data_IF_259459845527
#
_entry.id   IF_259459845527
#
_cell.length_a   1.000
_cell.length_b   1.000
_cell.length_c   1.000
_cell.angle_alpha   90.00
_cell.angle_beta   90.00
_cell.angle_gamma   90.00
#
_symmetry.space_group_name_H-M   'P 1'
#
loop_
_entity.id
_entity.type
_entity.pdbx_description
1 polymer ?
#
# COMPACT_ATOMS: atom_id res chain seq x y z
N UNK A 1 12.89 20.25 -4.05
CA UNK A 1 13.87 19.87 -3.25
C UNK A 1 13.23 19.02 -1.61
N UNK A 2 13.06 17.68 -2.15
CA UNK A 2 12.95 17.03 -1.16
C UNK A 2 14.14 15.74 -0.16
N UNK A 3 13.48 16.00 1.17
CA UNK A 3 13.89 15.95 2.31
C UNK A 3 15.13 14.62 1.94
N UNK A 4 16.55 14.29 1.86
CA UNK A 4 17.12 13.12 1.78
C UNK A 4 17.06 11.89 3.08
N UNK A 5 16.18 12.16 4.34
CA UNK A 5 16.02 11.62 5.28
C UNK A 5 14.16 11.20 5.15
N UNK A 6 13.73 10.74 4.11
CA UNK A 6 12.13 11.06 4.51
C UNK A 6 11.80 9.20 4.40
N UNK A 7 11.30 8.84 5.47
CA UNK A 7 11.24 7.55 5.78
C UNK A 7 10.11 7.19 5.32
N UNK A 8 9.93 5.92 4.75
CA UNK A 8 8.44 5.88 3.89
C UNK A 8 8.22 4.17 4.37
N UNK A 9 6.99 4.17 4.87
CA UNK A 9 6.20 2.73 5.62
C UNK A 9 4.66 2.67 4.92
N UNK A 10 4.40 1.81 4.56
CA UNK A 10 3.49 1.24 4.13
C UNK A 10 2.62 0.21 5.17
N UNK A 11 0.98 0.47 4.82
CA UNK A 11 0.48 -0.07 6.01
C UNK A 11 -0.88 -0.67 5.21
N UNK A 12 -1.33 -2.32 5.43
CA UNK A 12 -2.62 -2.08 5.25
C UNK A 12 -3.51 -2.76 6.42
N UNK A 13 -4.85 -2.15 6.50
CA UNK A 13 -5.55 -2.29 7.33
C UNK A 13 -4.67 -2.17 9.48
N UNK A 14 -3.89 -1.19 8.99
CA UNK A 14 -3.22 -0.23 10.29
C UNK A 14 -1.71 -1.91 10.38
N UNK A 15 -2.18 -2.55 9.54
CA UNK A 15 -0.12 -3.39 9.59
C UNK A 15 0.50 -3.16 8.84
N UNK A 16 2.01 -3.23 8.96
CA UNK A 16 2.76 -3.01 8.43
C UNK A 16 2.82 -4.17 7.22
N UNK A 17 3.02 -3.79 6.17
CA UNK A 17 2.73 -4.64 4.71
C UNK A 17 4.32 -5.69 4.93
N UNK A 18 3.92 -6.58 4.92
CA UNK A 18 4.75 -8.05 4.68
C UNK A 18 4.16 -9.38 4.02
N UNK A 19 3.81 -8.98 2.89
CA UNK A 19 2.99 -9.90 2.12
C UNK A 19 4.12 -9.95 0.78
N UNK A 20 4.01 -11.22 0.53
CA UNK A 20 5.23 -12.00 -0.79
C UNK A 20 4.68 -11.12 -1.99
N UNK A 21 2.97 -10.84 -1.53
CA UNK A 21 1.88 -10.80 -3.02
C UNK A 21 2.34 -9.30 -3.44
N UNK A 22 3.01 -8.22 -2.44
CA UNK A 22 3.35 -6.90 -2.54
C UNK A 22 4.78 -6.47 -2.34
N UNK A 23 4.84 -5.95 -3.27
CA UNK A 23 6.28 -5.17 -3.93
C UNK A 23 6.55 -4.01 -3.53
N UNK A 24 7.24 -3.15 -3.07
CA UNK A 24 7.21 -1.88 -2.78
C UNK A 24 8.78 -1.37 -3.72
N UNK A 25 8.20 -0.37 -4.43
CA UNK A 25 9.41 -0.25 -5.24
C UNK A 25 9.65 1.07 -5.57
N UNK A 26 10.51 2.12 -6.03
CA UNK A 26 10.78 3.45 -5.69
C UNK A 26 11.33 3.90 -4.57
N UNK A 27 11.92 3.86 -4.18
CA UNK A 27 12.16 3.57 -1.72
C UNK A 27 10.91 3.45 -1.33
N UNK A 28 9.98 2.70 -1.78
CA UNK A 28 8.95 2.72 -1.29
C UNK A 28 7.79 3.22 -1.71
N UNK A 29 8.02 4.59 -2.66
CA UNK A 29 7.11 5.30 -3.01
C UNK A 29 5.89 4.65 -4.22
N UNK A 30 5.81 3.36 -4.63
CA UNK A 30 4.85 2.43 -5.52
C UNK A 30 4.65 1.18 -4.40
N UNK A 31 3.54 0.96 -4.49
CA UNK A 31 3.06 -0.12 -4.17
C UNK A 31 2.63 -1.13 -5.23
N UNK A 32 3.01 -2.15 -5.75
CA UNK A 32 2.48 -3.05 -6.94
C UNK A 32 2.14 -4.42 -6.30
N UNK A 33 1.00 -4.59 -6.64
CA UNK A 33 0.53 -5.77 -6.10
C UNK A 33 0.50 -6.97 -7.49
N UNK A 34 1.20 -8.12 -7.59
CA UNK A 34 1.60 -8.58 -8.74
C UNK A 34 0.05 -9.16 -9.06
N UNK A 35 -0.44 -10.18 -8.42
CA UNK A 35 -2.25 -10.99 -8.71
C UNK A 35 -2.89 -9.95 -7.63
N UNK A 36 -4.11 -9.28 -7.64
CA UNK A 36 -4.75 -9.06 -6.76
C UNK A 36 -5.80 -9.70 -6.60
N UNK A 37 -5.77 -10.30 -5.01
CA UNK A 37 -6.89 -11.07 -4.76
C UNK A 37 -7.43 -10.75 -4.41
N UNK A 38 -8.73 -11.22 -3.34
CA UNK A 38 -9.82 -10.09 -2.50
C UNK A 38 -8.95 -10.45 -0.83
N UNK A 39 -8.23 -10.96 -1.03
CA UNK A 39 -7.08 -10.25 0.73
C UNK A 39 -6.30 -9.07 0.49
N UNK A 40 -6.17 -8.85 -0.80
CA UNK A 40 -5.36 -7.48 -0.94
C UNK A 40 -6.42 -5.99 -0.67
N UNK A 41 -7.92 -6.48 -0.77
CA UNK A 41 -8.94 -5.58 -0.40
C UNK A 41 -8.56 -4.82 1.03
N UNK A 42 -8.32 -3.84 1.00
CA UNK A 42 -8.67 -2.92 2.20
C UNK A 42 -8.43 -1.20 2.12
N UNK A 43 -7.86 -0.96 3.22
CA UNK A 43 -7.21 0.27 4.12
C UNK A 43 -5.70 0.40 3.63
N UNK A 44 -5.51 0.97 2.90
CA UNK A 44 -3.97 1.41 2.51
C UNK A 44 -3.62 2.60 3.25
N UNK A 45 -2.53 2.83 4.19
CA UNK A 45 -2.05 3.97 4.50
C UNK A 45 -0.68 4.14 4.10
N UNK A 46 -0.04 5.07 3.69
CA UNK A 46 1.29 5.56 3.15
C UNK A 46 1.55 6.84 4.15
N UNK A 47 2.69 6.42 5.10
CA UNK A 47 3.31 7.48 5.68
C UNK A 47 4.51 8.13 5.95
N UNK A 48 4.42 9.40 5.36
CA UNK A 48 6.01 9.64 4.91
C UNK A 48 6.12 10.43 6.26
N UNK A 49 7.71 10.32 7.04
CA UNK A 49 8.52 10.98 8.29
C UNK A 49 9.53 11.25 7.80
N UNK A 50 9.85 12.78 8.15
CA UNK A 50 11.47 13.07 8.35
C UNK A 50 11.17 13.92 9.65
N UNK A 51 12.66 14.32 9.77
CA UNK A 51 13.29 14.91 11.11
C UNK A 51 11.85 16.07 11.39
N UNK A 52 11.27 17.26 10.51
CA UNK A 52 10.75 17.85 11.05
C UNK A 52 8.60 17.23 11.23
N UNK A 53 8.60 16.45 10.43
CA UNK A 53 7.01 16.08 10.39
C UNK A 53 6.95 14.75 9.80
N UNK A 54 5.65 14.29 10.16
CA UNK A 54 5.04 13.02 9.47
C UNK A 54 3.70 13.85 8.81
N UNK A 55 3.62 13.20 7.59
CA UNK A 55 2.46 12.85 6.46
C UNK A 55 2.01 11.67 6.64
N UNK A 56 0.56 11.29 6.58
CA UNK A 56 -0.06 9.92 6.40
C UNK A 56 -1.31 10.45 5.22
N UNK A 57 -1.39 9.48 4.50
CA UNK A 57 -2.41 9.28 3.39
C UNK A 57 -2.78 7.59 3.10
N UNK A 58 -4.11 7.98 3.31
CA UNK A 58 -5.00 6.91 3.38
C UNK A 58 -5.66 6.45 2.03
N UNK A 59 -5.71 5.50 1.35
CA UNK A 59 -6.63 4.99 0.08
C UNK A 59 -7.15 3.78 0.79
N UNK A 60 -8.51 3.78 0.05
CA UNK A 60 -9.01 2.54 -0.06
C UNK A 60 -9.09 1.60 -1.19
N UNK A 61 -8.87 0.34 -1.30
CA UNK A 61 -8.94 -0.35 -2.42
C UNK A 61 -9.95 -1.73 -2.02
N UNK A 62 -10.41 -2.24 -3.32
CA UNK A 62 -11.60 -2.91 -3.76
C UNK A 62 -11.04 -3.82 -4.88
N UNK A 63 -10.86 -5.52 -4.16
CA UNK A 63 -10.79 -5.91 -5.65
C UNK A 63 -12.18 -6.58 -5.85
N UNK A 64 -12.29 -6.38 -7.08
CA UNK A 64 -13.74 -7.37 -7.81
C UNK A 64 -13.50 -8.66 -8.34
N UNK A 65 -14.08 -9.67 -7.68
CA UNK A 65 -13.37 -10.74 -8.47
C UNK A 65 -14.82 -10.74 -9.36
N UNK A 66 -14.27 -12.02 -10.68
CA UNK A 66 -15.39 -11.80 -11.88
C UNK A 66 -16.36 -13.20 -11.31
N UNK A 67 -17.42 -12.24 -11.64
CA UNK A 67 -18.51 -13.42 -10.79
C UNK A 67 -18.54 -14.13 -12.64
N UNK A 68 -18.45 -15.49 -12.10
CA UNK A 68 -18.80 -16.61 -13.34
C UNK A 68 -20.03 -16.67 -12.95
N UNK A 69 -21.14 -16.33 -14.02
CA UNK A 69 -22.17 -16.87 -14.46
C UNK A 69 -21.87 -18.40 -14.61
N UNK A 70 -22.38 -18.89 -13.69
CA UNK A 70 -23.10 -20.27 -13.79
C UNK A 70 -23.85 -20.64 -14.91
N UNK A 71 -23.34 -21.52 -16.22
CA UNK A 71 -24.00 -22.40 -16.93
C UNK A 71 -24.79 -23.20 -16.70
#
# INVERSE_FOLDING_TARGET
>A
MFSMWTFLSAFLNGKPINDSNVLLLNDHQQLHIESATEGDAGRYSCVAENKPGRVEKDLIVAVLSKCLKKV
#
